data_IF_912493297141
#
_entry.id   IF_912493297141
#
_cell.length_a   1.000
_cell.length_b   1.000
_cell.length_c   1.000
_cell.angle_alpha   90.00
_cell.angle_beta   90.00
_cell.angle_gamma   90.00
#
_symmetry.space_group_name_H-M   'P 1'
#
loop_
_entity.id
_entity.type
_entity.pdbx_description
1 polymer ?
#
# COMPACT_ATOMS: atom_id res chain seq x y z
N UNK A 1 -14.67 5.50 16.40
CA UNK A 1 -14.13 5.07 15.56
C UNK A 1 -14.38 5.55 14.50
N UNK A 2 -13.49 5.77 13.23
CA UNK A 2 -13.70 6.39 12.03
C UNK A 2 -14.49 5.38 11.06
N UNK A 3 -16.18 6.12 10.61
CA UNK A 3 -16.64 4.79 9.86
C UNK A 3 -15.59 4.68 8.33
N UNK A 4 -15.08 3.78 8.01
CA UNK A 4 -14.60 3.08 6.52
C UNK A 4 -15.53 3.71 5.55
N UNK A 5 -16.51 3.40 5.93
CA UNK A 5 -17.65 4.32 4.36
C UNK A 5 -18.26 5.73 4.48
N UNK A 6 -17.80 6.15 5.39
CA UNK A 6 -17.38 7.81 5.44
C UNK A 6 -16.38 8.00 4.99
N UNK A 7 -14.94 7.71 5.32
CA UNK A 7 -13.71 8.20 4.22
C UNK A 7 -13.72 6.97 3.05
N UNK A 8 -14.48 6.25 2.58
CA UNK A 8 -14.42 5.45 1.25
C UNK A 8 -15.31 6.71 0.25
N UNK A 9 -16.42 7.14 0.62
CA UNK A 9 -17.31 7.88 0.22
C UNK A 9 -16.55 8.95 -0.23
N UNK A 10 -15.71 9.94 0.58
CA UNK A 10 -15.61 11.00 0.44
C UNK A 10 -14.11 10.87 -0.97
N UNK A 11 -12.97 9.83 -0.02
CA UNK A 11 -12.18 9.18 -1.31
C UNK A 11 -12.97 9.25 -3.04
N UNK A 12 -14.37 8.53 -2.80
CA UNK A 12 -14.83 8.13 -4.25
C UNK A 12 -15.43 9.73 -4.62
N UNK A 13 -15.57 10.50 -3.89
CA UNK A 13 -16.40 11.40 -4.18
C UNK A 13 -15.28 12.71 -5.14
N UNK A 14 -14.19 12.44 -5.15
CA UNK A 14 -12.83 12.92 -5.66
C UNK A 14 -13.26 12.58 -7.00
N UNK A 15 -13.76 11.22 -7.51
CA UNK A 15 -14.17 11.00 -9.17
C UNK A 15 -14.75 12.12 -9.59
N UNK A 16 -16.20 12.73 -8.83
CA UNK A 16 -16.74 13.87 -9.27
C UNK A 16 -15.64 14.89 -10.17
N UNK A 17 -14.12 15.49 -9.58
CA UNK A 17 -13.71 16.20 -10.84
C UNK A 17 -13.50 15.67 -11.31
N UNK A 18 -13.29 14.67 -11.85
CA UNK A 18 -12.45 13.81 -13.03
C UNK A 18 -13.36 12.95 -13.90
N UNK A 19 -14.13 13.52 -13.81
CA UNK A 19 -15.51 12.49 -14.32
C UNK A 19 -15.66 13.27 -15.99
N UNK A 20 -15.45 13.89 -16.45
CA UNK A 20 -15.37 14.89 -17.79
C UNK A 20 -14.00 14.76 -18.32
N UNK A 21 -13.21 14.25 -17.70
CA UNK A 21 -11.33 13.80 -18.32
C UNK A 21 -11.20 12.18 -18.50
N UNK A 22 -11.43 11.52 -17.51
CA UNK A 22 -11.44 10.10 -17.41
C UNK A 22 -12.31 9.55 -17.51
N UNK A 23 -12.42 8.29 -18.01
CA UNK A 23 -13.42 7.42 -18.22
C UNK A 23 -13.71 6.98 -17.22
N UNK A 24 -14.78 6.33 -16.45
CA UNK A 24 -15.07 5.27 -15.17
C UNK A 24 -14.46 4.55 -14.94
N UNK A 25 -14.22 3.54 -16.00
CA UNK A 25 -13.00 2.61 -15.65
C UNK A 25 -11.34 3.37 -15.49
N UNK A 26 -11.11 4.52 -15.75
CA UNK A 26 -9.92 4.86 -15.20
C UNK A 26 -10.07 5.84 -14.24
N UNK A 27 -10.70 6.03 -13.33
CA UNK A 27 -11.06 6.43 -12.27
C UNK A 27 -9.70 5.90 -11.03
N UNK A 28 -9.80 4.31 -11.02
CA UNK A 28 -8.85 3.89 -10.16
C UNK A 28 -7.03 4.22 -10.32
N UNK A 29 -6.86 4.61 -11.52
CA UNK A 29 -5.71 5.18 -11.88
C UNK A 29 -4.93 6.98 -11.18
N UNK A 30 -6.42 7.86 -11.12
CA UNK A 30 -6.31 8.68 -9.93
C UNK A 30 -6.39 8.47 -8.51
N UNK A 31 -7.12 7.48 -8.11
CA UNK A 31 -7.67 7.50 -6.66
C UNK A 31 -6.67 6.71 -6.23
N UNK A 32 -6.56 5.24 -6.72
CA UNK A 32 -5.67 4.80 -5.66
C UNK A 32 -4.37 5.19 -5.55
N UNK A 33 -3.17 5.85 -6.72
CA UNK A 33 -2.65 6.59 -6.05
C UNK A 33 -2.23 7.24 -5.51
N UNK A 34 -2.60 8.39 -5.01
CA UNK A 34 -3.38 9.74 -4.41
C UNK A 34 -3.31 9.17 -2.72
N UNK A 35 -4.45 8.04 -2.91
CA UNK A 35 -4.68 7.45 -1.65
C UNK A 35 -3.54 7.08 -0.71
N UNK A 36 -3.00 6.04 -1.46
CA UNK A 36 -1.21 5.34 -0.60
C UNK A 36 -0.38 6.97 -0.62
N UNK A 37 -0.22 7.54 -1.76
CA UNK A 37 0.69 8.76 -2.06
C UNK A 37 0.31 9.40 -0.29
N UNK A 38 -1.11 9.75 -0.54
CA UNK A 38 -1.31 10.53 1.28
C UNK A 38 -0.90 9.99 2.53
N UNK A 39 -1.51 8.11 2.54
CA UNK A 39 -1.11 7.38 3.43
C UNK A 39 0.48 7.25 4.01
N UNK A 40 1.30 7.14 2.98
CA UNK A 40 2.93 7.34 3.10
C UNK A 40 3.07 8.55 3.12
N UNK A 41 2.68 9.78 3.00
CA UNK A 41 3.09 11.08 3.73
C UNK A 41 2.80 11.34 5.35
N UNK A 42 1.47 10.96 5.40
CA UNK A 42 0.50 10.84 6.59
C UNK A 42 1.50 10.41 7.71
N UNK A 43 2.18 8.84 7.68
CA UNK A 43 2.99 8.45 8.67
C UNK A 43 4.41 8.31 8.50
N UNK A 44 4.85 9.74 7.54
CA UNK A 44 6.30 10.47 7.99
C UNK A 44 6.34 11.23 8.31
N UNK A 45 4.94 12.38 8.27
CA UNK A 45 4.64 13.65 8.92
C UNK A 45 5.43 13.99 10.08
N UNK A 46 5.49 12.85 11.04
CA UNK A 46 5.96 12.82 12.42
C UNK A 46 7.61 12.59 12.47
N UNK A 47 8.36 12.22 11.63
CA UNK A 47 9.11 12.14 11.42
C UNK A 47 10.89 13.10 10.68
N UNK A 48 9.43 13.79 9.59
CA UNK A 48 9.99 14.41 8.28
C UNK A 48 11.47 15.15 9.02
N UNK A 49 11.11 15.90 9.90
CA UNK A 49 12.11 16.83 10.73
C UNK A 49 13.53 16.24 10.76
N UNK A 50 13.49 14.73 11.55
CA UNK A 50 14.31 13.84 11.71
C UNK A 50 15.38 13.36 10.24
N UNK A 51 14.24 12.57 9.46
CA UNK A 51 15.55 12.43 8.00
C UNK A 51 15.99 13.49 7.48
N UNK A 52 14.90 15.13 7.55
CA UNK A 52 15.92 16.38 6.86
C UNK A 52 17.32 16.52 7.41
N UNK A 53 16.96 16.06 8.66
CA UNK A 53 18.12 16.66 9.01
C UNK A 53 19.55 15.88 9.51
N UNK A 54 18.96 14.44 9.12
CA UNK A 54 20.08 13.11 8.64
C UNK A 54 20.61 12.99 7.31
N UNK A 55 19.71 13.30 6.91
CA UNK A 55 19.85 13.64 4.97
C UNK A 55 20.97 14.61 4.89
N UNK A 56 20.81 16.11 5.38
CA UNK A 56 21.76 16.83 5.18
C UNK A 56 22.77 16.28 6.17
N UNK A 57 23.00 15.62 7.16
CA UNK A 57 24.00 15.44 7.91
C UNK A 57 25.14 14.32 7.39
N UNK A 58 24.19 13.27 6.49
CA UNK A 58 24.80 12.51 5.60
C UNK A 58 25.58 12.88 4.83
N UNK A 59 24.53 13.51 4.09
CA UNK A 59 25.25 14.60 2.19
C UNK A 59 26.61 15.44 3.00
N UNK A 60 26.35 16.30 4.14
CA UNK A 60 28.10 17.32 4.14
C UNK A 60 28.97 16.04 4.59
N UNK A 61 28.66 14.66 5.45
CA UNK A 61 29.57 13.91 5.41
C UNK A 61 30.38 13.04 4.35
N UNK A 62 30.09 12.89 2.94
CA UNK A 62 30.03 12.57 1.72
C UNK A 62 29.78 10.98 2.11
N UNK A 63 28.84 10.46 2.92
CA UNK A 63 28.40 9.16 2.75
C UNK A 63 27.44 8.91 1.45
N UNK A 64 27.42 7.99 0.94
CA UNK A 64 27.28 7.27 -0.26
C UNK A 64 25.82 6.63 0.01
N UNK A 65 26.33 5.84 0.91
CA UNK A 65 24.90 4.93 1.54
C UNK A 65 24.26 5.37 2.90
N UNK A 66 23.15 6.12 2.40
CA UNK A 66 22.58 6.81 3.41
C UNK A 66 21.38 5.64 3.94
N UNK A 67 20.95 4.69 3.31
CA UNK A 67 19.52 4.33 3.39
C UNK A 67 18.91 3.80 4.19
N UNK A 68 20.02 3.23 5.11
CA UNK A 68 19.72 2.36 6.44
C UNK A 68 19.40 3.53 7.89
N UNK A 69 20.43 4.65 7.69
CA UNK A 69 20.08 5.85 8.28
C UNK A 69 19.34 6.61 8.43
N UNK A 70 18.45 6.52 6.91
CA UNK A 70 17.69 6.83 6.49
C UNK A 70 15.92 6.66 6.92
N UNK A 71 16.02 5.18 6.73
CA UNK A 71 14.55 4.55 7.32
C UNK A 71 14.98 4.53 8.44
N UNK A 72 16.33 4.19 9.26
CA UNK A 72 16.35 4.48 11.02
C UNK A 72 15.77 5.53 11.58
N UNK A 73 15.61 6.96 10.64
CA UNK A 73 15.35 7.84 11.08
C UNK A 73 13.90 8.26 11.10
N UNK A 74 12.91 7.59 9.70
CA UNK A 74 12.24 7.83 9.66
C UNK A 74 10.84 6.96 10.66
N UNK A 75 12.01 5.62 10.83
CA UNK A 75 11.27 4.39 11.76
C UNK A 75 10.54 3.92 10.74
N UNK A 76 10.30 3.61 9.59
CA UNK A 76 9.71 2.76 8.36
C UNK A 76 10.55 2.69 7.78
N UNK A 77 10.58 1.39 7.05
CA UNK A 77 11.13 0.43 6.00
C UNK A 77 11.26 1.21 4.47
N UNK A 78 10.76 2.90 4.97
CA UNK A 78 11.23 3.94 3.75
C UNK A 78 11.06 5.73 4.39
N UNK A 79 11.55 6.47 3.41
CA UNK A 79 11.48 7.77 4.10
C UNK A 79 11.75 8.39 3.10
N UNK A 80 11.27 9.85 2.77
CA UNK A 80 11.15 10.91 1.92
C UNK A 80 11.98 12.38 2.40
N UNK A 81 12.90 12.12 1.58
CA UNK A 81 13.88 13.50 1.89
C UNK A 81 13.98 14.67 0.84
N UNK A 82 12.67 14.81 -0.04
CA UNK A 82 11.84 16.16 0.02
C UNK A 82 11.39 17.02 0.74
N UNK A 83 11.95 18.31 0.92
CA UNK A 83 11.19 19.73 1.66
C UNK A 83 10.41 19.89 2.01
N UNK A 84 9.27 19.27 0.87
CA UNK A 84 7.94 19.30 0.92
C UNK A 84 7.22 18.01 1.86
N UNK A 85 6.04 18.56 2.22
CA UNK A 85 4.67 17.55 2.23
C UNK A 85 3.91 17.55 1.66
N UNK A 86 3.11 16.47 1.65
CA UNK A 86 1.83 16.26 1.01
C UNK A 86 0.91 17.33 0.76
N UNK A 87 1.02 18.29 2.33
CA UNK A 87 0.24 19.48 2.08
C UNK A 87 0.75 20.89 1.56
N UNK A 88 2.06 20.66 1.92
CA UNK A 88 3.07 21.93 1.50
C UNK A 88 2.91 21.93 -0.01
N UNK A 89 2.88 21.36 -0.82
CA UNK A 89 3.13 21.11 -2.26
C UNK A 89 2.14 22.35 -2.48
N UNK A 90 0.76 22.18 -1.65
CA UNK A 90 -0.04 23.26 -2.81
C UNK A 90 0.58 24.89 -2.54
N UNK A 91 1.53 25.19 -2.04
CA UNK A 91 1.80 26.33 -1.38
C UNK A 91 2.31 26.86 -2.50
N UNK A 92 2.81 25.73 -3.71
CA UNK A 92 3.40 26.46 -4.87
C UNK A 92 2.81 26.05 -6.15
N UNK A 93 1.52 26.64 -6.26
CA UNK A 93 0.76 25.70 -7.35
C UNK A 93 1.16 26.27 -8.66
N UNK A 94 2.03 26.90 -8.96
CA UNK A 94 2.64 27.26 -10.36
C UNK A 94 3.13 25.97 -10.85
N UNK A 95 3.63 25.53 -9.67
CA UNK A 95 4.91 24.64 -10.39
C UNK A 95 4.63 23.25 -9.48
N UNK A 96 3.12 22.57 -9.37
CA UNK A 96 2.38 21.93 -8.52
C UNK A 96 2.86 20.64 -9.25
N UNK A 97 2.91 20.10 -10.59
CA UNK A 97 3.68 19.33 -11.42
C UNK A 97 4.66 18.50 -10.77
N UNK A 98 5.98 19.97 -11.14
CA UNK A 98 7.44 19.38 -10.90
C UNK A 98 7.60 19.07 -9.85
N UNK A 99 6.88 19.82 -8.66
CA UNK A 99 7.47 19.62 -7.26
C UNK A 99 6.90 18.41 -6.50
N UNK A 100 5.72 18.24 -7.40
CA UNK A 100 4.62 16.80 -7.09
C UNK A 100 6.08 15.84 -7.56
N UNK A 101 6.22 15.71 -8.72
CA UNK A 101 6.91 14.57 -9.41
C UNK A 101 8.45 14.65 -8.33
N UNK A 102 9.39 15.70 -8.22
CA UNK A 102 10.55 15.83 -7.49
C UNK A 102 10.08 15.28 -6.01
N UNK A 103 8.91 15.26 -5.20
CA UNK A 103 8.67 14.83 -3.42
C UNK A 103 8.34 13.22 -4.44
N UNK A 104 7.83 12.78 -5.80
CA UNK A 104 7.30 11.03 -5.51
C UNK A 104 9.61 10.43 -5.51
N UNK A 105 9.74 11.70 -6.32
CA UNK A 105 11.53 11.02 -6.87
C UNK A 105 12.57 11.06 -5.69
N UNK A 106 11.77 11.92 -4.20
CA UNK A 106 12.75 11.87 -3.47
C UNK A 106 12.26 10.97 -1.96
N UNK A 107 11.33 10.21 -2.56
CA UNK A 107 10.99 8.81 -1.62
C UNK A 107 12.14 7.52 -1.80
N UNK A 108 12.13 6.81 -0.78
CA UNK A 108 13.29 5.31 -0.97
C UNK A 108 12.62 4.58 -1.85
N UNK A 109 13.91 3.74 -2.92
CA UNK A 109 13.65 3.06 -3.81
C UNK A 109 12.03 2.25 -4.26
N UNK A 110 11.65 1.39 -3.42
CA UNK A 110 10.64 0.54 -2.52
C UNK A 110 9.38 1.36 -2.20
N UNK A 111 9.22 3.19 -2.37
CA UNK A 111 7.98 3.37 -2.65
C UNK A 111 7.66 4.07 -3.72
N UNK A 112 9.13 4.66 -4.67
CA UNK A 112 9.01 5.07 -5.64
C UNK A 112 9.11 3.92 -7.32
N UNK A 113 8.81 2.84 -6.95
CA UNK A 113 8.52 1.31 -7.50
C UNK A 113 6.92 1.43 -7.48
N UNK A 114 6.21 1.34 -5.85
CA UNK A 114 5.17 1.66 -6.29
C UNK A 114 4.40 2.53 -7.17
N UNK A 115 5.02 4.03 -7.05
CA UNK A 115 4.05 4.93 -7.94
C UNK A 115 4.12 4.80 -9.19
N UNK A 116 5.63 3.56 -9.68
CA UNK A 116 5.71 3.46 -11.06
C UNK A 116 4.82 2.52 -11.37
N UNK A 117 4.48 1.42 -10.59
CA UNK A 117 3.42 0.60 -10.78
C UNK A 117 2.23 0.76 -10.79
N UNK A 118 1.61 2.02 -10.16
CA UNK A 118 0.62 2.49 -10.55
C UNK A 118 0.43 3.48 -11.97
N UNK A 119 1.67 4.06 -12.52
CA UNK A 119 1.72 4.44 -13.62
C UNK A 119 1.47 6.08 -13.44
N UNK A 120 1.92 6.61 -12.22
CA UNK A 120 1.47 7.45 -11.52
C UNK A 120 1.73 8.87 -12.32
N UNK A 121 2.97 8.97 -12.57
CA UNK A 121 3.60 10.13 -13.42
C UNK A 121 2.68 10.71 -14.21
N UNK A 122 2.05 9.34 -15.17
CA UNK A 122 1.56 9.34 -16.69
C UNK A 122 0.11 10.23 -16.15
N UNK A 123 -0.92 9.75 -14.57
CA UNK A 123 -1.87 10.15 -14.60
C UNK A 123 -1.96 11.81 -13.71
N UNK A 124 -0.28 12.28 -13.32
CA UNK A 124 -0.16 13.27 -12.94
C UNK A 124 -0.45 14.48 -13.73
N UNK A 125 0.81 14.09 -14.91
CA UNK A 125 0.75 14.45 -16.47
C UNK A 125 -1.04 14.87 -17.28
N UNK A 126 -1.58 14.20 -17.02
CA UNK A 126 -3.29 14.09 -17.38
C UNK A 126 -4.06 15.07 -16.65
N UNK A 127 -3.68 14.87 -15.39
CA UNK A 127 -4.48 15.86 -14.08
C UNK A 127 -4.14 17.57 -14.46
N UNK A 128 -2.64 17.69 -14.66
CA UNK A 128 -2.27 18.76 -14.94
C UNK A 128 -2.50 19.45 -16.03
N UNK A 129 -2.71 18.77 -17.46
CA UNK A 129 -2.90 19.28 -19.04
C UNK A 129 -4.35 19.65 -18.64
N UNK A 130 -5.23 19.12 -17.85
CA UNK A 130 -6.70 18.95 -17.28
C UNK A 130 -6.88 20.78 -16.60
N UNK A 131 -6.21 20.94 -15.96
CA UNK A 131 -6.02 21.86 -15.06
C UNK A 131 -6.78 21.48 -14.00
N UNK A 132 -6.64 20.16 -13.48
CA UNK A 132 -7.68 19.50 -12.13
C UNK A 132 -6.79 18.65 -11.06
N UNK A 133 -5.23 18.84 -11.69
CA UNK A 133 -4.37 18.69 -10.39
C UNK A 133 -4.36 19.17 -9.60
N UNK A 134 -4.10 20.29 -9.10
CA UNK A 134 -4.41 21.54 -7.94
C UNK A 134 -6.20 20.93 -7.32
N UNK A 135 -6.81 20.67 -8.04
CA UNK A 135 -8.12 20.72 -7.32
C UNK A 135 -8.40 19.06 -6.56
N UNK A 136 -7.48 18.09 -7.04
CA UNK A 136 -7.11 17.03 -7.09
C UNK A 136 -6.77 16.82 -5.80
N UNK A 137 -5.55 17.62 -5.46
CA UNK A 137 -4.70 17.36 -4.28
C UNK A 137 -5.22 18.07 -3.53
N UNK A 138 -6.28 19.40 -3.49
CA UNK A 138 -6.66 19.97 -3.01
C UNK A 138 -7.36 19.13 -2.00
N UNK A 139 -8.79 17.99 -2.43
CA UNK A 139 -9.23 17.48 -1.94
C UNK A 139 -8.60 16.35 -1.23
N UNK A 140 -7.69 15.83 -1.14
CA UNK A 140 -6.54 14.64 -0.89
C UNK A 140 -5.89 15.72 0.49
N UNK A 141 -6.09 16.81 0.45
CA UNK A 141 -4.81 17.70 1.20
C UNK A 141 -6.33 18.33 2.28
N UNK A 142 -7.89 17.86 2.97
CA UNK A 142 -8.90 18.69 3.43
C UNK A 142 -8.16 17.58 4.74
N UNK A 143 -8.60 18.67 5.77
CA UNK A 143 -8.49 18.45 6.84
C UNK A 143 -8.99 17.28 7.74
N UNK A 144 -10.53 16.77 7.26
CA UNK A 144 -10.84 15.65 7.67
C UNK A 144 -10.42 14.61 7.04
N UNK A 145 -9.53 14.27 5.90
CA UNK A 145 -8.89 13.27 5.33
C UNK A 145 -7.68 13.03 6.08
N UNK A 146 -7.30 12.34 7.19
CA UNK A 146 -5.78 12.12 8.16
C UNK A 146 -5.66 10.75 7.87
N UNK A 147 -4.86 10.08 6.96
CA UNK A 147 -5.03 8.95 6.83
C UNK A 147 -3.90 8.02 7.53
N UNK A 148 -3.45 9.38 8.79
CA UNK A 148 -2.31 7.93 9.78
C UNK A 148 -2.93 7.14 10.41
N UNK A 149 -2.27 5.63 10.57
CA UNK A 149 -2.77 4.96 11.58
C UNK A 149 -3.10 5.25 12.54
N UNK A 150 -2.70 6.19 13.44
CA UNK A 150 -3.79 6.47 14.50
C UNK A 150 -5.15 7.32 14.34
N UNK A 151 -5.47 7.47 13.66
CA UNK A 151 -6.34 7.91 13.26
C UNK A 151 -7.36 7.33 12.15
N UNK A 152 -6.75 6.30 11.47
CA UNK A 152 -7.72 4.86 10.64
C UNK A 152 -6.36 3.96 10.49
N UNK A 153 -6.52 3.30 11.34
CA UNK A 153 -5.96 2.25 11.21
C UNK A 153 -5.95 1.21 10.18
N UNK A 154 -5.10 0.22 10.38
CA UNK A 154 -4.92 -0.43 9.32
C UNK A 154 -5.94 -1.16 9.05
N UNK A 155 -6.15 -1.59 9.79
CA UNK A 155 -7.43 -2.74 9.46
C UNK A 155 -8.71 -1.68 8.82
N UNK A 156 -9.03 -0.84 9.19
CA UNK A 156 -9.94 0.35 8.58
C UNK A 156 -9.72 0.73 7.50
N UNK A 157 -7.97 0.87 7.28
CA UNK A 157 -7.83 1.61 5.89
C UNK A 157 -7.87 0.23 4.61
N UNK A 158 -7.71 -1.27 5.47
CA UNK A 158 -7.78 -2.02 4.28
C UNK A 158 -9.17 -2.07 3.87
N UNK A 159 -9.99 -2.01 4.66
CA UNK A 159 -11.78 -2.12 4.00
C UNK A 159 -12.09 -0.55 3.34
N UNK A 160 -11.43 0.66 3.81
CA UNK A 160 -11.49 1.65 2.65
C UNK A 160 -10.88 0.83 1.05
N UNK A 161 -9.60 0.61 0.68
CA UNK A 161 -8.97 0.01 -0.04
C UNK A 161 -10.14 -0.58 -0.86
N UNK A 162 -10.33 -2.06 0.17
CA UNK A 162 -11.37 -3.04 -0.33
C UNK A 162 -12.59 -2.56 -1.09
N UNK A 163 -13.18 -1.47 -0.36
CA UNK A 163 -14.41 -0.93 -0.83
C UNK A 163 -14.34 0.24 -2.34
N UNK A 164 -13.61 0.76 -2.15
CA UNK A 164 -12.57 1.64 -3.63
C UNK A 164 -12.19 0.78 -4.86
N UNK A 165 -12.21 -0.27 -4.53
CA UNK A 165 -11.78 -1.83 -5.71
C UNK A 165 -13.03 -2.27 -5.94
N UNK A 166 -13.68 -2.73 -5.24
CA UNK A 166 -15.50 -3.54 -5.36
C UNK A 166 -16.32 -1.86 -5.88
N UNK A 167 -16.13 -0.97 -6.05
CA UNK A 167 -16.58 0.35 -6.43
C UNK A 167 -16.09 0.23 -8.27
N UNK A 168 -14.79 0.53 -8.28
CA UNK A 168 -14.45 0.55 -10.00
C UNK A 168 -14.52 -0.93 -10.47
N UNK A 169 -14.69 -1.60 -9.77
CA UNK A 169 -15.33 -3.52 -10.50
C UNK A 169 -16.34 -3.46 -11.18
N UNK A 170 -16.90 -2.86 -9.90
CA UNK A 170 -18.34 -2.23 -10.47
C UNK A 170 -18.68 -1.81 -11.56
N UNK A 171 -18.19 -0.26 -11.09
CA UNK A 171 -18.40 0.15 -12.07
C UNK A 171 -17.47 0.30 -13.89
N UNK A 172 -16.66 -1.20 -13.77
CA UNK A 172 -16.53 -1.59 -14.95
C UNK A 172 -17.32 -3.02 -15.80
N UNK A 173 -18.01 -2.89 -14.79
CA UNK A 173 -18.97 -4.46 -15.05
C UNK A 173 -18.05 -6.07 -15.24
N UNK A 174 -17.16 -5.59 -14.31
CA UNK A 174 -16.50 -7.20 -14.16
C UNK A 174 -16.85 -7.39 -12.53
N UNK A 175 -16.63 -8.54 -12.46
CA UNK A 175 -17.35 -9.61 -11.72
C UNK A 175 -16.66 -9.58 -10.12
N UNK A 176 -17.34 -8.62 -8.88
CA UNK A 176 -16.82 -8.22 -7.94
C UNK A 176 -16.10 -9.25 -7.43
N UNK A 177 -16.39 -11.07 -7.44
CA UNK A 177 -15.96 -12.38 -6.63
C UNK A 177 -14.51 -12.59 -7.14
N UNK A 178 -14.54 -12.15 -8.32
CA UNK A 178 -12.91 -12.49 -8.89
C UNK A 178 -11.75 -11.48 -8.40
N UNK A 179 -12.22 -10.53 -7.82
CA UNK A 179 -10.96 -9.94 -7.38
C UNK A 179 -10.32 -9.29 -5.84
N UNK A 180 -11.66 -9.72 -4.96
CA UNK A 180 -11.52 -9.72 -3.46
C UNK A 180 -12.16 -10.55 -2.46
N UNK A 181 -11.27 -11.31 -1.52
CA UNK A 181 -12.00 -12.37 -0.95
C UNK A 181 -12.36 -12.01 0.60
N UNK A 182 -13.55 -11.90 0.81
CA UNK A 182 -14.09 -11.33 2.00
C UNK A 182 -13.31 -11.51 3.25
N UNK A 183 -12.73 -10.57 4.12
CA UNK A 183 -12.50 -10.93 5.05
C UNK A 183 -12.72 -12.33 6.40
N UNK A 184 -13.89 -12.88 6.33
CA UNK A 184 -14.85 -13.86 6.91
C UNK A 184 -14.42 -14.80 6.59
N UNK A 185 -13.99 -15.01 4.91
CA UNK A 185 -13.82 -16.13 4.52
C UNK A 185 -12.33 -16.47 4.80
N UNK A 186 -11.48 -15.48 4.81
CA UNK A 186 -9.93 -15.54 5.23
C UNK A 186 -9.93 -15.71 6.50
N UNK A 187 -10.76 -15.62 7.34
CA UNK A 187 -10.47 -15.78 8.67
C UNK A 187 -11.03 -17.16 8.93
N UNK A 188 -12.04 -17.88 7.99
CA UNK A 188 -12.50 -19.06 8.32
C UNK A 188 -11.24 -20.16 7.53
N UNK A 189 -10.11 -19.46 6.16
CA UNK A 189 -9.33 -20.35 5.50
C UNK A 189 -8.53 -20.54 7.02
N UNK A 190 -7.78 -19.18 7.15
CA UNK A 190 -6.81 -19.21 8.21
C UNK A 190 -7.06 -20.13 9.14
N UNK A 191 -8.09 -19.79 10.30
CA UNK A 191 -8.37 -20.58 11.60
C UNK A 191 -8.40 -22.39 11.02
N UNK A 192 -8.91 -22.96 9.63
CA UNK A 192 -8.87 -23.94 9.51
C UNK A 192 -7.37 -24.59 9.28
N UNK A 193 -6.26 -23.63 9.07
CA UNK A 193 -4.93 -24.23 8.97
C UNK A 193 -4.01 -23.99 10.04
N UNK A 194 -4.66 -23.12 11.12
CA UNK A 194 -3.58 -22.87 12.30
C UNK A 194 -4.34 -23.34 13.35
N UNK A 195 -5.48 -23.85 13.52
CA UNK A 195 -6.57 -24.09 14.82
C UNK A 195 -5.55 -25.19 15.20
N UNK A 196 -4.80 -26.36 14.41
CA UNK A 196 -4.42 -27.62 14.58
C UNK A 196 -2.59 -27.96 14.82
N UNK A 197 -2.22 -26.30 14.90
CA UNK A 197 -0.54 -26.21 15.08
C UNK A 197 -0.63 -26.07 16.30
N UNK A 198 -0.29 -27.41 17.13
CA UNK A 198 0.30 -27.37 18.63
C UNK A 198 1.74 -26.18 18.79
N UNK A 199 2.66 -26.31 17.35
CA UNK A 199 3.24 -25.64 17.77
C UNK A 199 3.17 -24.11 17.91
N UNK A 200 2.38 -23.34 17.29
CA UNK A 200 1.98 -22.27 17.13
C UNK A 200 1.28 -22.01 19.08
N UNK A 201 0.64 -22.98 19.40
CA UNK A 201 0.00 -23.21 20.53
C UNK A 201 0.71 -22.99 21.75
N UNK A 202 1.87 -23.53 21.48
CA UNK A 202 2.71 -24.70 22.86
C UNK A 202 4.03 -24.08 22.69
N UNK A 203 4.49 -23.88 21.93
CA UNK A 203 5.96 -23.39 22.02
C UNK A 203 6.30 -21.60 21.43
N UNK A 204 7.03 -20.97 22.41
CA UNK A 204 7.54 -19.60 21.94
C UNK A 204 8.48 -19.57 21.20
N UNK A 205 8.42 -18.24 20.15
CA UNK A 205 9.40 -17.91 18.90
C UNK A 205 9.46 -18.93 18.07
N UNK A 206 7.96 -19.47 17.51
CA UNK A 206 8.07 -19.93 16.68
C UNK A 206 7.94 -19.32 15.01
N UNK A 207 8.48 -19.80 14.75
CA UNK A 207 8.31 -19.29 12.78
C UNK A 207 7.58 -19.75 11.91
N UNK A 208 6.68 -18.67 11.39
CA UNK A 208 6.44 -19.41 10.17
C UNK A 208 6.00 -18.71 9.09
N UNK A 209 5.55 -19.14 8.05
CA UNK A 209 6.34 -18.81 6.63
C UNK A 209 4.75 -18.85 5.89
N UNK A 210 4.02 -17.48 5.26
CA UNK A 210 3.04 -17.62 4.41
C UNK A 210 3.05 -17.28 3.09
N UNK A 211 1.80 -18.16 2.04
CA UNK A 211 2.42 -17.83 0.80
C UNK A 211 0.58 -17.67 0.09
N UNK A 212 1.05 -16.28 -0.36
CA UNK A 212 0.03 -16.62 -1.50
C UNK A 212 0.32 -16.26 -2.53
N UNK A 213 -0.21 -17.06 -3.93
CA UNK A 213 0.33 -17.18 -4.86
C UNK A 213 -0.19 -15.75 -5.72
N UNK A 214 -1.12 -15.56 -5.69
CA UNK A 214 -2.56 -14.55 -6.56
C UNK A 214 -2.76 -13.63 -5.07
N UNK A 215 -2.13 -12.75 -4.79
CA UNK A 215 -1.84 -12.28 -3.08
C UNK A 215 -3.20 -10.82 -3.39
N UNK A 216 -3.75 -10.51 -4.59
CA UNK A 216 -4.29 -9.55 -4.74
C UNK A 216 -3.48 -8.25 -3.99
N UNK A 217 -4.85 -7.52 -2.97
CA UNK A 217 -4.33 -6.11 -2.34
C UNK A 217 -3.67 -6.54 -0.94
N UNK A 218 -3.55 -7.97 -0.64
CA UNK A 218 -2.44 -8.55 0.50
C UNK A 218 -3.15 -9.03 1.57
N UNK A 219 -4.35 -9.11 1.67
CA UNK A 219 -6.05 -8.68 2.45
C UNK A 219 -5.58 -10.62 3.16
N UNK A 220 -5.41 -11.49 2.17
CA UNK A 220 -5.56 -12.88 2.99
C UNK A 220 -3.74 -12.85 3.95
N UNK A 221 -2.68 -12.40 3.44
CA UNK A 221 -1.50 -12.39 3.61
C UNK A 221 -1.71 -11.53 5.41
N UNK A 222 -2.49 -10.51 5.44
CA UNK A 222 -2.37 -9.67 6.66
C UNK A 222 -3.35 -10.22 8.10
N UNK A 223 -4.50 -10.73 7.17
CA UNK A 223 -5.19 -11.55 8.09
C UNK A 223 -5.05 -12.76 8.90
N UNK A 224 -3.61 -13.43 7.69
CA UNK A 224 -3.50 -14.33 8.16
C UNK A 224 -2.50 -14.33 9.30
N UNK A 225 -1.26 -13.22 9.62
CA UNK A 225 -0.54 -12.81 9.96
C UNK A 225 -1.24 -12.71 11.28
N UNK A 226 -2.17 -11.32 10.83
CA UNK A 226 -2.89 -11.17 12.75
C UNK A 226 -3.48 -11.98 13.56
N UNK A 227 -4.05 -13.26 12.75
CA UNK A 227 -4.31 -14.05 13.38
C UNK A 227 -3.27 -15.36 14.08
N UNK A 228 -2.42 -15.49 13.55
CA UNK A 228 -1.38 -16.45 14.11
C UNK A 228 -1.10 -15.20 15.26
N UNK A 229 -0.30 -14.26 15.21
CA UNK A 229 0.01 -13.34 16.68
C UNK A 229 -0.90 -12.91 17.45
N UNK A 230 -2.67 -13.37 17.21
CA UNK A 230 -3.64 -13.17 18.09
C UNK A 230 -3.50 -14.75 18.82
N UNK A 231 -3.23 -15.83 17.96
CA UNK A 231 -3.41 -17.33 19.04
C UNK A 231 -1.65 -17.08 20.11
N UNK A 232 -0.72 -16.44 19.18
CA UNK A 232 0.63 -16.46 19.89
C UNK A 232 1.31 -15.17 19.30
N UNK A 233 1.23 -14.22 20.01
CA UNK A 233 1.91 -12.99 19.89
C UNK A 233 3.43 -12.84 19.79
N UNK A 234 4.01 -14.31 20.17
CA UNK A 234 5.60 -14.46 20.59
C UNK A 234 5.85 -15.11 18.90
N UNK A 235 5.13 -15.83 17.97
CA UNK A 235 4.94 -15.60 16.67
C UNK A 235 5.84 -15.53 16.25
N UNK A 236 7.10 -15.50 15.23
CA UNK A 236 7.78 -14.88 13.88
C UNK A 236 6.85 -15.19 12.39
N UNK A 237 5.76 -14.32 12.40
CA UNK A 237 5.35 -14.39 10.47
C UNK A 237 5.74 -14.01 9.58
N UNK A 238 6.25 -14.76 8.87
CA UNK A 238 6.76 -13.94 7.11
C UNK A 238 6.09 -14.22 6.27
N UNK A 239 5.59 -12.96 5.71
CA UNK A 239 4.43 -13.17 4.30
C UNK A 239 5.42 -13.06 2.92
N UNK A 240 4.85 -13.84 1.99
CA UNK A 240 5.24 -14.09 0.84
C UNK A 240 3.89 -14.10 -0.39
N UNK A 241 4.00 -13.06 -1.15
CA UNK A 241 2.79 -13.01 -2.19
C UNK A 241 3.65 -12.63 -3.44
N UNK A 242 2.76 -13.36 -4.46
CA UNK A 242 2.91 -12.80 -6.22
C UNK A 242 1.68 -12.27 -6.17
N UNK A 243 1.87 -11.01 -7.42
CA UNK A 243 0.58 -10.22 -7.53
C UNK A 243 1.22 -10.25 -9.54
N UNK A 244 0.21 -10.35 -10.41
CA UNK A 244 -0.07 -10.19 -11.61
C UNK A 244 -0.32 -8.56 -11.92
N UNK A 245 -1.25 -8.13 -11.59
CA UNK A 245 -1.65 -6.73 -11.58
C UNK A 245 -1.41 -6.05 -10.90
N UNK A 246 -0.32 -4.46 -11.71
CA UNK A 246 0.63 -3.62 -11.02
C UNK A 246 -0.23 -3.11 -9.86
N UNK A 247 -1.02 -2.62 -10.26
CA UNK A 247 -1.89 -1.56 -9.12
C UNK A 247 -2.66 -2.45 -7.97
N UNK A 248 -2.98 -3.49 -7.86
CA UNK A 248 -2.66 -4.30 -6.81
C UNK A 248 -1.82 -4.93 -6.10
N UNK A 249 -0.78 -5.48 -6.75
CA UNK A 249 0.73 -5.02 -6.32
C UNK A 249 1.30 -3.88 -5.48
N UNK A 250 1.13 -3.08 -6.23
CA UNK A 250 1.10 -1.69 -5.54
C UNK A 250 0.78 -1.54 -3.99
N UNK A 251 -0.69 -1.78 -3.83
CA UNK A 251 -1.73 -1.68 -3.00
C UNK A 251 -1.20 -2.36 -1.61
N UNK A 252 -0.99 -3.94 -1.92
CA UNK A 252 -0.08 -4.93 -1.20
C UNK A 252 1.18 -4.53 -0.72
N UNK A 253 1.94 -4.24 -1.58
CA UNK A 253 3.64 -3.21 -1.50
C UNK A 253 3.45 -2.31 -0.23
N UNK A 254 2.61 -1.25 -0.44
CA UNK A 254 2.21 -0.18 0.15
C UNK A 254 1.45 -0.32 1.58
N UNK A 255 1.32 -1.55 1.72
CA UNK A 255 0.50 -1.64 3.07
C UNK A 255 1.65 -2.61 3.66
N UNK A 256 1.91 -3.69 3.36
CA UNK A 256 3.00 -4.45 3.82
C UNK A 256 4.18 -3.28 4.09
N UNK A 257 4.67 -2.49 3.58
CA UNK A 257 5.56 -1.21 3.84
C UNK A 257 5.47 0.01 5.33
N UNK A 258 3.91 0.03 5.24
CA UNK A 258 3.58 0.63 6.31
C UNK A 258 3.11 -0.31 8.19
N UNK A 259 2.94 -1.96 7.69
CA UNK A 259 3.20 -2.70 8.69
C UNK A 259 4.55 -3.21 9.55
N UNK A 260 5.14 -3.01 8.57
CA UNK A 260 6.45 -3.85 8.58
C UNK A 260 7.59 -2.72 9.09
N UNK A 261 7.99 -2.92 10.40
CA UNK A 261 9.18 -1.57 10.27
C UNK A 261 10.44 -2.06 9.74
N UNK A 262 10.60 -3.16 9.57
CA UNK A 262 11.97 -3.93 8.87
C UNK A 262 11.41 -3.79 7.10
N UNK A 263 10.61 -3.82 6.47
CA UNK A 263 10.29 -3.74 5.35
C UNK A 263 10.48 -5.12 4.47
N UNK A 264 10.62 -6.08 5.71
CA UNK A 264 10.70 -7.58 4.59
C UNK A 264 9.48 -7.92 4.22
N UNK A 265 8.36 -7.72 5.13
CA UNK A 265 7.06 -8.66 4.13
C UNK A 265 6.71 -7.67 2.85
N UNK A 266 7.12 -6.63 2.80
CA UNK A 266 7.41 -5.78 1.42
C UNK A 266 8.14 -6.09 0.29
N UNK A 267 9.36 -6.56 0.71
CA UNK A 267 10.51 -7.10 -0.19
C UNK A 267 9.98 -8.59 -0.86
N UNK A 268 9.28 -8.80 -0.03
CA UNK A 268 8.80 -10.49 -0.04
C UNK A 268 7.24 -10.23 -1.27
N UNK A 269 6.88 -9.32 -1.39
CA UNK A 269 5.69 -9.30 -2.37
C UNK A 269 6.11 -8.98 -3.81
N UNK A 270 6.37 -9.80 -4.45
CA UNK A 270 6.83 -9.71 -6.11
C UNK A 270 5.64 -9.35 -7.05
N UNK A 271 5.76 -9.14 -8.46
CA UNK A 271 5.03 -9.01 -9.24
C UNK A 271 5.36 -10.23 -10.58
N UNK A 272 4.56 -9.90 -11.52
CA UNK A 272 4.42 -11.06 -12.23
C UNK A 272 3.36 -12.27 -12.20
N UNK A 273 3.09 -12.83 -13.24
CA UNK A 273 2.60 -14.28 -13.33
C UNK A 273 3.15 -15.27 -12.48
N UNK A 274 2.53 -15.77 -11.50
CA UNK A 274 2.91 -16.92 -10.70
C UNK A 274 3.11 -18.52 -11.66
N UNK A 275 2.30 -18.18 -12.86
CA UNK A 275 2.16 -19.43 -13.65
C UNK A 275 3.44 -18.98 -14.47
N UNK A 276 3.47 -18.26 -14.91
CA UNK A 276 4.51 -18.01 -15.92
C UNK A 276 5.87 -17.57 -15.52
N UNK A 277 5.78 -16.82 -14.54
CA UNK A 277 7.01 -16.63 -14.21
C UNK A 277 7.27 -16.50 -12.30
N UNK A 278 7.15 -18.11 -11.97
CA UNK A 278 6.97 -18.42 -10.56
C UNK A 278 8.74 -17.71 -10.11
N UNK A 279 8.03 -16.75 -8.68
CA UNK A 279 8.92 -15.94 -8.67
C UNK A 279 9.67 -16.98 -6.79
N UNK A 280 9.13 -17.59 -6.21
CA UNK A 280 9.23 -18.79 -5.88
C UNK A 280 9.33 -20.06 -5.91
N UNK A 281 10.50 -20.45 -6.61
CA UNK A 281 9.93 -22.03 -7.59
C UNK A 281 10.78 -23.08 -6.72
N UNK A 282 11.85 -22.49 -6.06
CA UNK A 282 12.90 -23.53 -4.63
C UNK A 282 12.15 -23.35 -2.74
N UNK A 283 11.15 -22.19 -3.10
CA UNK A 283 10.89 -21.85 -1.83
C UNK A 283 9.42 -23.09 -1.58
N UNK A 284 9.79 -22.94 -0.01
CA UNK A 284 8.81 -24.13 0.93
C UNK A 284 8.08 -23.14 1.55
N UNK A 285 6.65 -23.31 1.95
CA UNK A 285 6.15 -22.58 3.18
C UNK A 285 4.97 -23.16 3.66
N UNK A 286 5.12 -23.09 5.25
CA UNK A 286 3.96 -23.67 6.05
C UNK A 286 2.68 -23.50 6.17
N UNK A 287 2.15 -22.10 5.61
CA UNK A 287 1.11 -22.33 5.06
C UNK A 287 0.66 -21.83 3.41
N UNK A 288 -0.14 -21.94 2.73
CA UNK A 288 -0.19 -21.26 1.69
C UNK A 288 -1.70 -21.40 1.16
N UNK A 289 -2.17 -20.38 1.15
CA UNK A 289 -3.57 -19.29 0.87
C UNK A 289 -3.94 -19.13 -0.32
N UNK A 290 -4.74 -19.28 -1.13
CA UNK A 290 -4.69 -18.23 -2.33
C UNK A 290 -6.62 -18.48 -2.84
N UNK A 291 -6.96 -17.15 -3.34
CA UNK A 291 -8.47 -17.44 -4.08
C UNK A 291 -8.14 -17.02 -5.57
N UNK A 292 -7.49 -17.66 -6.18
CA UNK A 292 -7.19 -18.15 -7.47
C UNK A 292 -8.32 -16.71 -8.38
N UNK A 293 -8.11 -16.18 -9.56
CA UNK A 293 -8.79 -15.55 -10.37
C UNK A 293 -9.82 -16.72 -11.02
N UNK A 294 -11.23 -16.77 -11.27
CA UNK A 294 -12.10 -17.66 -11.55
C UNK A 294 -11.75 -17.68 -13.48
N UNK A 295 -11.96 -19.26 -14.24
CA UNK A 295 -12.27 -18.53 -15.72
C UNK A 295 -11.12 -17.97 -16.09
N UNK A 296 -9.75 -17.33 -16.33
CA UNK A 296 -9.21 -16.96 -17.13
C UNK A 296 -8.24 -18.23 -17.80
N UNK A 297 -8.94 -18.56 -19.15
CA UNK A 297 -8.11 -19.95 -20.15
C UNK A 297 -6.66 -19.34 -20.20
#
# INVERSE_FOLDING_TARGET
MTNFNEISNFIWSIADLIRDVFKRGKYQDVILPFTTLKRLDSVLEGTKKDVLETSKKLSEKGIENRDPQLRKASGYAFYNTSRYTFRTLLDDAQNLRDNLTAYINSFSPNVREIMEKFDFFRTIEKLDQSGLLYLVMQRFNDSNLDLHPDKVDNLTMGYVFEDLIRRFNEALNENPGEHFTPREVIKVMVNLSVNNDKEIREKNHVVRTIYDPCCGSGGMLSIAKERIMEINAETEVYLYGQEVNPETYALCKSDMLIKSVDGRDAENIRDESTLSKDKFPNDRFDIILANPPYGKD
#
